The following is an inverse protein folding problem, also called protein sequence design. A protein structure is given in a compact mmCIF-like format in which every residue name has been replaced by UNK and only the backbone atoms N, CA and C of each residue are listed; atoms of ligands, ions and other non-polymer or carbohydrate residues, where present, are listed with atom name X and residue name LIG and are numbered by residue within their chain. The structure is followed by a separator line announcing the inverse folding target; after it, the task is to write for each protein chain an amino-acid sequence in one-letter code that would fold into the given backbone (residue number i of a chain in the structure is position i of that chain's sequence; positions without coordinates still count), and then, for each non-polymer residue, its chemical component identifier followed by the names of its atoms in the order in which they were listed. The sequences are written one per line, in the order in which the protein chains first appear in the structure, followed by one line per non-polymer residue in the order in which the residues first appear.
data_IF_646826277710
#
_entry.id   IF_646826277710
#
_cell.length_a   1.000
_cell.length_b   1.000
_cell.length_c   1.000
_cell.angle_alpha   90.00
_cell.angle_beta   90.00
_cell.angle_gamma   90.00
#
_symmetry.space_group_name_H-M   'P 1'
#
loop_
_entity.id
_entity.type
_entity.pdbx_description
1 polymer ?
#
# COMPACT_ATOMS: atom_id res chain seq x y z
N UNK A 1 -12.26 -0.03 13.00
CA UNK A 1 -10.99 0.83 12.61
C UNK A 1 -11.25 1.85 11.39
N UNK A 2 -11.11 2.93 11.46
CA UNK A 2 -11.26 3.73 10.75
C UNK A 2 -9.60 3.79 9.76
N UNK A 3 -10.20 4.61 8.31
CA UNK A 3 -8.88 4.00 7.50
C UNK A 3 -7.50 5.06 7.68
N UNK A 4 -8.27 6.34 8.71
CA UNK A 4 -6.32 7.30 8.88
C UNK A 4 -6.25 5.84 10.32
N UNK A 5 -6.77 5.05 11.11
CA UNK A 5 -5.90 4.35 11.72
C UNK A 5 -5.39 3.37 11.48
N UNK A 6 -5.89 2.18 10.29
CA UNK A 6 -5.55 1.35 9.77
C UNK A 6 -4.08 2.12 9.08
N UNK A 7 -3.93 2.98 8.35
CA UNK A 7 -2.66 3.60 8.21
C UNK A 7 -2.12 3.78 8.50
N UNK A 8 -1.55 4.59 9.76
CA UNK A 8 -0.96 4.74 10.88
C UNK A 8 -0.51 3.48 11.35
N UNK A 9 -0.95 2.25 11.73
CA UNK A 9 -0.81 1.49 12.81
C UNK A 9 -0.16 0.95 11.67
N UNK A 10 -0.35 0.69 10.53
CA UNK A 10 0.49 -0.42 9.39
C UNK A 10 1.77 0.64 9.49
N UNK A 11 1.83 1.71 9.19
CA UNK A 11 3.06 2.66 9.06
C UNK A 11 4.01 2.32 10.44
N UNK A 12 3.43 2.60 11.77
CA UNK A 12 3.92 2.35 13.14
C UNK A 12 4.26 0.52 12.71
N UNK A 13 3.80 -0.22 12.27
CA UNK A 13 4.29 -1.81 12.51
C UNK A 13 5.10 -2.23 11.29
N UNK A 14 5.47 -1.12 10.21
CA UNK A 14 6.87 -1.28 9.46
C UNK A 14 7.49 -0.44 9.87
N UNK A 15 7.79 0.53 10.46
CA UNK A 15 8.85 1.36 10.96
C UNK A 15 9.69 0.17 12.31
N UNK A 16 8.36 0.02 13.02
CA UNK A 16 8.94 -1.01 13.84
C UNK A 16 10.03 -2.09 13.54
N UNK A 17 9.65 -2.59 12.65
CA UNK A 17 10.02 -4.34 11.76
C UNK A 17 11.50 -4.10 11.06
N UNK A 18 11.43 -2.28 11.01
CA UNK A 18 13.16 -1.93 10.56
C UNK A 18 12.84 -1.81 9.04
N UNK A 19 11.88 -2.00 8.33
CA UNK A 19 11.48 -2.13 7.11
C UNK A 19 11.44 -0.82 6.43
N UNK A 20 11.14 0.32 7.42
CA UNK A 20 11.35 1.55 6.72
C UNK A 20 11.62 2.90 8.43
N UNK A 21 11.83 4.10 8.06
CA UNK A 21 12.28 4.87 8.55
C UNK A 21 12.26 6.01 7.95
N UNK A 22 12.92 6.94 9.07
CA UNK A 22 13.20 8.66 8.60
C UNK A 22 13.38 9.01 7.56
N UNK A 23 14.29 8.29 7.37
CA UNK A 23 15.18 8.21 5.92
C UNK A 23 15.19 7.63 4.68
N UNK A 24 13.47 6.99 4.77
CA UNK A 24 13.77 6.04 3.68
C UNK A 24 12.72 6.85 2.70
N UNK A 25 13.65 6.87 0.99
CA UNK A 25 13.22 7.55 0.00
C UNK A 25 12.21 7.26 -0.43
N UNK A 26 11.56 7.92 -1.55
CA UNK A 26 10.59 7.52 -2.47
C UNK A 26 11.06 6.31 -3.52
N UNK A 27 12.29 6.18 -3.64
CA UNK A 27 13.08 4.88 -3.69
C UNK A 27 13.08 3.74 -3.55
N UNK A 28 13.11 3.41 -1.75
CA UNK A 28 13.08 2.63 -1.17
C UNK A 28 11.49 2.03 -0.92
N UNK A 29 10.40 3.10 -1.24
CA UNK A 29 9.16 2.48 -1.37
C UNK A 29 9.19 2.03 -2.74
N UNK A 30 9.27 2.87 -3.72
CA UNK A 30 9.55 2.05 -4.97
C UNK A 30 10.08 0.38 -5.06
N UNK A 31 11.32 0.33 -4.66
CA UNK A 31 11.73 -0.81 -4.67
C UNK A 31 11.09 -2.00 -3.47
N UNK A 32 10.13 -1.29 -2.47
CA UNK A 32 9.43 -2.27 -1.38
C UNK A 32 7.82 -2.98 -2.28
N UNK A 33 7.37 -1.77 -2.87
CA UNK A 33 6.44 -2.04 -4.04
C UNK A 33 6.94 -3.27 -5.26
N UNK A 34 8.07 -3.04 -5.23
CA UNK A 34 8.59 -4.54 -6.88
C UNK A 34 8.13 -5.60 -5.75
N UNK A 35 9.05 -5.72 -4.70
CA UNK A 35 9.19 -6.60 -3.85
C UNK A 35 7.66 -7.82 -3.55
N UNK A 36 6.48 -6.45 -2.75
CA UNK A 36 4.98 -7.05 -2.67
C UNK A 36 4.49 -7.57 -4.01
N UNK A 37 4.57 -6.83 -5.27
CA UNK A 37 4.43 -7.34 -6.54
C UNK A 37 4.83 -8.69 -6.45
N UNK A 38 6.43 -9.08 -6.48
CA UNK A 38 6.52 -10.88 -6.65
C UNK A 38 6.38 -11.23 -5.85
N UNK A 39 6.13 -10.63 -4.10
CA UNK A 39 5.37 -11.82 -3.66
C UNK A 39 3.83 -12.20 -4.08
N UNK A 40 3.20 -11.09 -4.36
CA UNK A 40 1.52 -11.01 -5.23
C UNK A 40 1.95 -12.38 -6.26
N UNK A 41 2.94 -12.06 -7.28
CA UNK A 41 2.89 -13.18 -8.26
C UNK A 41 3.48 -14.72 -7.81
N UNK A 42 3.97 -14.53 -6.63
CA UNK A 42 4.71 -15.98 -6.02
C UNK A 42 3.27 -16.66 -5.49
N UNK A 43 2.07 -16.11 -4.89
CA UNK A 43 1.37 -16.25 -4.31
C UNK A 43 0.33 -17.30 -5.28
N UNK A 44 0.17 -16.59 -6.52
CA UNK A 44 -0.62 -17.69 -8.05
C UNK A 44 -0.08 -19.19 -8.06
N UNK A 45 0.91 -19.64 -6.80
CA UNK A 45 1.21 -21.03 -7.24
C UNK A 45 0.94 -21.66 -5.98
N UNK A 46 -0.05 -20.89 -4.96
CA UNK A 46 0.18 -21.38 -3.50
C UNK A 46 -1.39 -21.77 -3.32
N UNK A 47 -2.68 -20.96 -3.86
CA UNK A 47 -3.67 -21.07 -3.35
C UNK A 47 -4.80 -22.16 -3.92
N UNK A 48 -5.25 -22.73 -3.89
CA UNK A 48 -5.96 -23.69 -4.22
C UNK A 48 -7.46 -22.66 -4.63
N UNK A 49 -7.84 -21.43 -3.71
CA UNK A 49 -9.09 -21.39 -3.94
C UNK A 49 -9.24 -19.76 -4.78
N UNK A 50 -8.43 -19.08 -4.71
CA UNK A 50 -8.29 -17.81 -5.13
C UNK A 50 -6.80 -18.05 -6.04
N UNK A 51 -7.10 -17.23 -7.41
CA UNK A 51 -6.44 -17.00 -8.27
C UNK A 51 -4.54 -16.09 -7.83
N UNK A 52 -4.76 -16.02 -6.50
CA UNK A 52 -3.36 -15.19 -5.99
C UNK A 52 -4.14 -15.10 -4.27
N UNK A 53 -2.98 -14.98 -3.58
CA UNK A 53 -3.15 -14.40 -2.26
C UNK A 53 -3.98 -13.20 -2.13
N UNK A 54 -4.99 -12.95 -1.51
CA UNK A 54 -5.48 -11.49 -1.17
C UNK A 54 -4.69 -10.87 -0.84
N UNK A 55 -4.33 -11.04 0.80
CA UNK A 55 -3.18 -10.55 1.22
C UNK A 55 -1.78 -9.76 0.77
N UNK A 56 -1.10 -10.55 -0.12
CA UNK A 56 -0.36 -10.08 -1.17
C UNK A 56 -0.59 -8.61 -1.73
N UNK A 57 -1.95 -8.77 -2.24
CA UNK A 57 -2.42 -7.69 -2.79
C UNK A 57 -2.80 -6.31 -2.08
N UNK A 58 -3.31 -7.05 -0.45
CA UNK A 58 -3.13 -5.69 0.02
C UNK A 58 -2.27 -4.75 0.43
N UNK A 59 -0.92 -5.55 0.89
CA UNK A 59 0.16 -5.59 0.93
C UNK A 59 1.15 -4.57 0.32
N UNK A 60 0.97 -4.54 -1.21
CA UNK A 60 1.01 -3.46 -2.76
C UNK A 60 0.62 -2.54 -1.85
N UNK A 61 -0.87 -1.97 -1.36
CA UNK A 61 -1.87 -0.97 -0.78
C UNK A 61 -1.09 -0.26 0.22
N UNK A 62 -0.96 -1.29 1.41
CA UNK A 62 0.03 -1.07 2.17
C UNK A 62 1.31 -0.20 2.30
N UNK A 63 2.34 -0.55 1.29
CA UNK A 63 3.03 0.00 1.18
C UNK A 63 2.78 1.45 0.49
N UNK A 64 1.69 1.89 -0.65
CA UNK A 64 1.39 3.28 -0.85
C UNK A 64 0.91 3.90 0.07
N UNK A 65 -0.10 3.65 1.24
CA UNK A 65 -0.75 4.52 2.11
C UNK A 65 0.61 4.27 3.39
N UNK A 66 1.50 3.56 3.32
CA UNK A 66 3.07 4.06 4.22
C UNK A 66 3.83 4.92 3.96
N UNK A 67 4.12 5.01 2.52
CA UNK A 67 4.67 6.13 1.15
C UNK A 67 4.38 7.18 2.12
N UNK A 68 2.55 7.29 1.18
CA UNK A 68 1.64 8.86 0.90
C UNK A 68 2.08 9.03 2.76
N UNK A 69 1.59 8.49 3.85
CA UNK A 69 1.34 9.09 5.44
C UNK A 69 3.12 9.16 5.36
N UNK A 70 4.14 8.65 5.14
CA UNK A 70 5.44 8.87 4.96
C UNK A 70 5.91 10.44 4.61
N UNK A 71 5.58 10.70 3.46
CA UNK A 71 5.12 11.87 2.89
C UNK A 71 4.28 13.10 3.49
N UNK A 72 3.20 12.94 4.76
CA UNK A 72 2.54 13.72 4.88
C UNK A 72 1.25 14.13 4.48
N UNK A 73 0.74 13.08 3.28
CA UNK A 73 -0.67 13.54 2.68
C UNK A 73 -1.42 13.33 2.98
N UNK A 74 -2.59 13.36 3.25
CA UNK A 74 -4.12 13.05 3.94
C UNK A 74 -4.85 12.06 2.33
N UNK A 75 -4.32 10.99 2.68
CA UNK A 75 -4.42 9.84 1.94
C UNK A 75 -6.03 9.72 1.90
N UNK A 76 -6.68 10.01 2.56
CA UNK A 76 -8.23 9.81 2.66
C UNK A 76 -8.68 10.92 1.26
N UNK A 77 -8.60 12.07 1.58
CA UNK A 77 -8.66 13.19 0.89
C UNK A 77 -8.44 12.80 -0.52
N UNK A 78 -7.40 12.54 -0.80
CA UNK A 78 -6.35 12.12 -2.35
C UNK A 78 -7.51 10.95 -2.62
N UNK A 79 -7.79 9.73 -1.86
CA UNK A 79 -8.65 8.95 -2.59
C UNK A 79 -9.96 9.31 -2.67
N UNK A 80 -10.53 9.99 -2.01
CA UNK A 80 -11.87 10.95 -2.23
C UNK A 80 -11.86 11.72 -3.86
N UNK A 81 -11.09 12.57 -3.76
CA UNK A 81 -10.48 12.84 -5.09
C UNK A 81 -10.41 12.46 -6.36
N UNK A 82 -10.16 11.05 -6.18
CA UNK A 82 -9.37 10.38 -7.24
C UNK A 82 -10.75 9.62 -7.73
N UNK A 83 -11.40 9.33 -6.83
CA UNK A 83 -12.85 8.45 -7.32
C UNK A 83 -13.66 9.57 -7.78
N UNK A 84 -13.79 10.78 -7.44
CA UNK A 84 -14.92 11.71 -7.64
C UNK A 84 -13.94 12.20 -9.21
N UNK A 85 -12.98 12.49 -9.17
CA UNK A 85 -12.31 12.58 -11.03
C UNK A 85 -12.81 11.33 -11.47
N UNK A 86 -12.49 10.02 -11.47
CA UNK A 86 -12.95 8.94 -12.01
C UNK A 86 -14.55 8.65 -12.36
N UNK A 87 -15.12 8.84 -11.68
CA UNK A 87 -16.81 9.10 -11.92
C UNK A 87 -16.98 10.02 -12.95
N UNK A 88 -16.25 11.34 -13.01
CA UNK A 88 -16.70 11.89 -14.31
C UNK A 88 -15.75 11.88 -15.95
N UNK A 89 -15.09 10.84 -15.73
CA UNK A 89 -14.03 9.87 -17.02
C UNK A 89 -15.27 8.97 -17.81
N UNK A 90 -15.12 9.81 -19.47
CA UNK A 90 -15.82 9.18 -20.29
C UNK A 90 -15.17 8.68 -21.32
N UNK A 91 -13.76 8.37 -20.69
CA UNK A 91 -12.44 7.13 -21.04
C UNK A 91 -12.67 5.83 -20.32
#
# INVERSE_FOLDING_TARGET
MKLKEIIKRNYEATVRRGQISIKTSFVDFFLKTEEEFDELKMSTWTSNIYPFDPKESIDIILVQFSMLNHYGFDVEKLLIEKVLFNEKRED
#
